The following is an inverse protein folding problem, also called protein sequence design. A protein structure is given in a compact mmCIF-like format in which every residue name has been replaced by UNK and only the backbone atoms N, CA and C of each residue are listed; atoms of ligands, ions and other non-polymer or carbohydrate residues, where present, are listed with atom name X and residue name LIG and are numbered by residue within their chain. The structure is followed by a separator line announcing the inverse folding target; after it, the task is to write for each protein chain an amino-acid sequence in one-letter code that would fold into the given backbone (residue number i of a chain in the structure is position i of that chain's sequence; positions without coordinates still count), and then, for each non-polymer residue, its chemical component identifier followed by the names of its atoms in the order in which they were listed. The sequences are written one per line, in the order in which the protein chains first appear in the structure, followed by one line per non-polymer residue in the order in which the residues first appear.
data_IF_636061764316
#
_entry.id   IF_636061764316
#
_cell.length_a   1.000
_cell.length_b   1.000
_cell.length_c   1.000
_cell.angle_alpha   90.00
_cell.angle_beta   90.00
_cell.angle_gamma   90.00
#
_symmetry.space_group_name_H-M   'P 1'
#
loop_
_entity.id
_entity.type
_entity.pdbx_description
1 polymer ?
#
# COMPACT_ATOMS: atom_id res chain seq x y z
N UNK A 1 25.97 -17.23 -12.57
CA UNK A 1 25.28 -16.15 -11.61
C UNK A 1 24.34 -15.53 -12.03
N UNK A 2 23.29 -15.51 -12.09
CA UNK A 2 21.97 -14.35 -12.07
C UNK A 2 22.93 -13.22 -10.90
N UNK A 3 23.05 -12.07 -11.81
CA UNK A 3 22.94 -11.03 -10.94
C UNK A 3 21.65 -10.78 -9.87
N UNK A 4 21.13 -10.98 -8.96
CA UNK A 4 20.14 -10.88 -8.37
C UNK A 4 20.06 -9.09 -8.72
N UNK A 5 18.47 -9.37 -9.42
CA UNK A 5 18.24 -8.01 -9.81
C UNK A 5 17.61 -7.32 -8.58
N UNK A 6 18.59 -5.87 -8.45
CA UNK A 6 18.05 -5.25 -8.06
C UNK A 6 16.59 -4.46 -7.99
N UNK A 7 15.41 -4.51 -7.25
CA UNK A 7 14.35 -4.14 -7.58
C UNK A 7 14.79 -2.33 -7.75
N UNK A 8 13.95 -1.26 -8.55
CA UNK A 8 14.41 0.16 -9.22
C UNK A 8 13.88 0.40 -7.72
N UNK A 9 12.98 0.29 -7.29
CA UNK A 9 12.80 1.54 -6.22
C UNK A 9 13.79 1.07 -5.02
N UNK A 10 14.42 0.18 -4.70
CA UNK A 10 15.94 0.07 -4.00
C UNK A 10 16.56 1.45 -3.86
N UNK A 11 17.18 1.39 -5.20
CA UNK A 11 17.56 2.46 -6.07
C UNK A 11 17.66 4.25 -5.51
N UNK A 12 15.90 4.37 -5.65
CA UNK A 12 15.23 4.92 -5.61
C UNK A 12 14.86 5.91 -4.15
N UNK A 13 15.33 4.79 -3.30
CA UNK A 13 14.95 4.88 -1.83
C UNK A 13 16.38 5.36 -1.24
N UNK A 14 17.86 5.05 -2.43
CA UNK A 14 18.90 5.73 -1.50
C UNK A 14 19.22 7.03 -1.57
N UNK A 15 18.17 7.54 -2.53
CA UNK A 15 18.43 9.24 -2.84
C UNK A 15 17.46 9.75 -2.07
N UNK A 16 18.59 10.03 -0.74
CA UNK A 16 17.51 11.11 0.05
C UNK A 16 17.51 12.34 -0.09
N UNK A 17 17.97 12.59 -1.91
CA UNK A 17 17.22 14.38 -1.89
C UNK A 17 16.16 14.81 -2.46
N UNK A 18 15.38 13.81 -3.15
CA UNK A 18 14.00 13.61 -3.78
C UNK A 18 13.33 12.68 -3.16
N UNK A 19 12.26 12.81 -3.00
CA UNK A 19 10.88 11.57 -3.39
C UNK A 19 11.40 10.63 -4.03
N UNK A 20 11.26 9.65 -3.78
CA UNK A 20 11.33 8.36 -5.20
C UNK A 20 10.57 8.23 -5.47
N UNK A 21 9.48 8.54 -5.35
CA UNK A 21 7.81 8.59 -5.87
C UNK A 21 7.46 10.24 -6.11
N UNK A 22 5.91 9.98 -5.44
CA UNK A 22 5.13 11.28 -4.91
C UNK A 22 5.15 11.77 -3.54
N UNK A 23 5.41 12.89 -3.13
CA UNK A 23 5.64 13.74 -1.76
C UNK A 23 3.87 13.43 -1.55
N UNK A 24 3.04 13.75 -2.66
CA UNK A 24 1.92 13.74 -2.36
C UNK A 24 1.47 12.59 -1.92
N UNK A 25 -0.01 12.39 -1.09
CA UNK A 25 -0.69 11.08 -0.63
C UNK A 25 -0.95 10.69 -1.72
N UNK A 26 -1.62 9.49 -1.58
CA UNK A 26 -2.89 9.03 -2.87
C UNK A 26 -3.86 9.53 -2.21
N UNK A 27 -4.74 9.92 -3.16
CA UNK A 27 -5.81 10.74 -3.19
C UNK A 27 -7.14 10.01 -2.61
N UNK A 28 -6.72 8.67 -2.38
CA UNK A 28 -8.27 7.48 -1.84
C UNK A 28 -7.94 8.26 -0.36
N UNK A 29 -7.11 8.53 0.72
CA UNK A 29 -6.81 8.16 1.84
C UNK A 29 -7.39 9.98 2.03
N UNK A 30 -7.23 10.86 1.45
CA UNK A 30 -8.29 12.30 1.62
C UNK A 30 -9.75 12.29 1.39
N UNK A 31 -10.16 11.34 0.52
CA UNK A 31 -11.41 11.31 -0.02
C UNK A 31 -12.27 10.11 1.12
N UNK A 32 -11.38 9.33 1.70
CA UNK A 32 -12.13 8.69 2.92
C UNK A 32 -11.69 8.58 4.45
N UNK A 33 -10.52 9.54 4.76
CA UNK A 33 -10.17 9.55 5.90
C UNK A 33 -10.72 10.05 6.77
N UNK A 34 -12.46 10.48 6.14
CA UNK A 34 -13.12 10.92 7.79
C UNK A 34 -13.79 9.92 7.87
N UNK A 35 -14.20 8.51 7.39
CA UNK A 35 -14.55 7.47 7.89
C UNK A 35 -13.68 6.43 9.17
N UNK A 36 -12.48 7.46 9.58
CA UNK A 36 -11.67 6.78 10.88
C UNK A 36 -11.63 8.03 12.26
N UNK A 37 -11.24 8.02 13.08
CA UNK A 37 -10.95 8.88 14.04
C UNK A 37 -9.52 8.82 14.61
N UNK A 38 -9.13 10.08 14.90
CA UNK A 38 -7.88 10.32 15.41
C UNK A 38 -6.97 9.48 16.21
N UNK A 39 -7.75 8.79 16.52
CA UNK A 39 -7.04 7.30 17.71
C UNK A 39 -7.38 6.52 17.16
N UNK A 40 -7.69 6.20 15.79
CA UNK A 40 -7.70 5.00 14.88
C UNK A 40 -6.62 4.13 15.00
N UNK A 41 -6.04 2.70 14.77
CA UNK A 41 -5.27 2.32 14.40
C UNK A 41 -5.05 1.88 13.00
N UNK A 42 -4.10 2.48 12.66
CA UNK A 42 -4.29 2.59 11.22
C UNK A 42 -2.60 1.45 10.64
N UNK A 43 -2.49 0.54 9.56
CA UNK A 43 -1.50 0.31 9.23
C UNK A 43 -1.55 0.58 7.68
N UNK A 44 -0.01 0.71 6.70
CA UNK A 44 0.28 0.87 5.64
C UNK A 44 0.99 -0.51 5.37
N UNK A 45 1.02 -1.18 4.16
CA UNK A 45 1.33 -2.49 3.67
C UNK A 45 1.66 -2.15 2.73
N UNK A 46 3.40 -2.48 2.59
CA UNK A 46 4.41 -1.64 1.89
C UNK A 46 4.27 0.34 1.35
N UNK A 47 4.70 0.58 2.71
CA UNK A 47 4.94 2.33 2.66
C UNK A 47 5.71 3.21 2.19
N UNK A 48 7.11 2.04 1.62
CA UNK A 48 7.93 3.13 0.44
C UNK A 48 8.47 3.64 1.88
N UNK A 49 8.58 4.74 1.38
CA UNK A 49 8.97 5.92 2.11
C UNK A 49 8.25 6.93 2.70
N UNK A 50 6.93 6.67 2.77
CA UNK A 50 6.13 6.73 3.90
C UNK A 50 5.11 7.67 3.38
N UNK A 51 4.92 8.31 2.05
CA UNK A 51 3.84 9.56 1.58
C UNK A 51 2.79 9.71 2.50
N UNK A 52 1.73 8.48 2.12
CA UNK A 52 0.78 8.37 2.90
C UNK A 52 0.56 8.21 4.55
N UNK A 53 1.68 7.54 5.31
CA UNK A 53 1.81 7.92 6.62
C UNK A 53 2.09 8.70 7.03
N UNK A 54 2.91 9.87 6.69
CA UNK A 54 3.50 10.77 6.86
C UNK A 54 2.61 11.89 6.68
N UNK A 55 1.41 11.77 5.76
CA UNK A 55 0.38 12.44 5.66
C UNK A 55 -1.05 12.28 6.88
N UNK A 56 -0.92 11.41 7.24
CA UNK A 56 -1.96 10.85 8.20
C UNK A 56 -1.55 11.17 9.40
N UNK A 57 -0.01 11.05 9.98
CA UNK A 57 0.35 11.50 11.27
C UNK A 57 0.56 13.11 11.37
N UNK A 58 0.63 13.70 10.18
CA UNK A 58 0.34 15.43 10.07
C UNK A 58 -0.83 16.10 10.17
N UNK A 59 -2.30 15.16 9.61
CA UNK A 59 -3.70 15.33 9.70
C UNK A 59 -4.02 14.74 11.32
N UNK A 60 -2.81 14.80 12.21
CA UNK A 60 -2.85 14.33 13.98
C UNK A 60 -3.08 12.39 14.16
N UNK A 61 -3.36 12.14 13.13
CA UNK A 61 -3.96 10.26 13.66
C UNK A 61 -2.63 10.14 14.55
N UNK A 62 -2.99 9.40 15.37
CA UNK A 62 -1.95 9.20 16.53
C UNK A 62 -1.29 7.97 16.33
N UNK A 63 -1.91 6.66 15.87
CA UNK A 63 -1.47 5.52 16.18
C UNK A 63 -1.23 4.97 14.59
N UNK A 64 -0.46 5.35 14.13
CA UNK A 64 -0.41 5.48 12.65
C UNK A 64 1.00 4.18 12.50
N UNK A 65 0.82 2.84 11.66
CA UNK A 65 2.13 2.11 11.77
C UNK A 65 2.09 1.67 10.01
N UNK A 66 3.56 1.68 9.55
CA UNK A 66 4.27 1.06 8.47
C UNK A 66 5.07 0.11 8.51
N UNK A 67 4.75 -1.14 7.49
CA UNK A 67 6.43 -1.61 7.22
C UNK A 67 6.13 -1.74 5.37
N UNK A 68 7.45 -2.11 5.17
CA UNK A 68 8.02 -2.87 3.73
C UNK A 68 8.99 -3.33 3.94
N UNK A 69 9.11 -3.77 3.03
CA UNK A 69 10.40 -5.00 2.62
C UNK A 69 11.92 -4.28 2.74
N UNK A 70 12.13 -2.93 2.01
CA UNK A 70 13.21 -1.83 2.03
C UNK A 70 13.01 -1.49 3.33
N UNK A 71 14.48 -1.62 3.68
CA UNK A 71 15.54 -0.91 4.67
C UNK A 71 15.82 0.32 4.52
N UNK A 72 16.25 0.61 3.01
CA UNK A 72 16.30 1.60 2.91
C UNK A 72 15.03 3.03 2.85
N UNK A 73 14.02 2.69 2.10
CA UNK A 73 12.42 3.33 2.18
C UNK A 73 12.19 3.35 3.88
N UNK A 74 12.43 2.19 4.96
CA UNK A 74 11.95 2.54 6.21
C UNK A 74 12.82 3.25 6.97
N UNK A 75 14.27 3.92 6.51
CA UNK A 75 14.89 4.95 7.14
C UNK A 75 14.21 6.12 6.90
N UNK A 76 14.79 6.09 5.17
CA UNK A 76 14.18 7.37 4.62
C UNK A 76 12.57 7.96 5.58
N UNK A 77 12.20 7.08 6.00
CA UNK A 77 10.59 7.33 6.45
C UNK A 77 10.80 8.03 7.37
N UNK A 78 11.45 7.32 8.57
CA UNK A 78 12.24 7.42 9.95
C UNK A 78 12.51 8.72 10.09
N UNK A 79 14.03 9.16 8.87
CA UNK A 79 14.44 10.35 8.89
C UNK A 79 13.83 11.71 8.41
N UNK A 80 11.96 11.23 7.90
CA UNK A 80 11.40 12.47 7.48
C UNK A 80 10.09 12.27 8.26
N UNK A 81 10.00 11.96 9.15
CA UNK A 81 9.33 11.88 10.69
C UNK A 81 10.01 12.87 11.30
N UNK A 82 11.21 11.99 11.70
CA UNK A 82 12.03 12.63 13.38
C UNK A 82 12.27 14.48 12.12
N UNK A 83 12.41 14.66 10.74
CA UNK A 83 12.22 16.52 10.58
C UNK A 83 10.73 16.88 10.11
N UNK A 84 9.51 16.30 10.33
CA UNK A 84 8.72 16.55 10.35
C UNK A 84 7.75 16.45 11.71
N UNK A 85 8.41 16.68 13.01
CA UNK A 85 8.05 15.92 13.89
C UNK A 85 6.63 15.13 14.59
N UNK A 86 6.33 14.18 13.34
CA UNK A 86 5.73 13.59 13.49
C UNK A 86 5.85 11.91 14.11
N UNK A 87 5.16 10.66 14.56
CA UNK A 87 5.29 9.55 14.50
C UNK A 87 5.12 8.71 13.73
N UNK A 88 5.29 8.03 13.54
CA UNK A 88 4.95 6.80 12.68
C UNK A 88 5.85 5.10 13.47
N UNK A 89 5.04 4.13 13.52
CA UNK A 89 5.65 3.30 14.14
C UNK A 89 5.91 2.32 12.79
N UNK A 90 7.45 2.25 11.98
CA UNK A 90 7.61 2.27 10.74
C UNK A 90 8.81 0.78 11.01
N UNK A 91 8.43 -0.17 10.75
CA UNK A 91 9.62 -1.22 10.79
C UNK A 91 9.57 -1.88 9.49
N UNK A 92 10.68 -2.92 9.30
CA UNK A 92 11.08 -3.28 8.30
C UNK A 92 10.08 -5.03 8.85
N UNK A 93 9.23 -5.43 7.11
CA UNK A 93 9.03 -6.60 7.07
C UNK A 93 8.34 -7.23 5.86
N UNK A 94 8.38 -8.36 5.66
CA UNK A 94 8.07 -9.29 4.50
C UNK A 94 6.13 -9.38 4.45
N UNK A 95 5.63 -9.34 3.44
CA UNK A 95 4.28 -9.08 3.21
C UNK A 95 3.30 -10.43 3.16
N UNK A 96 4.37 -11.00 2.80
CA UNK A 96 4.17 -12.85 2.40
C UNK A 96 4.17 -13.54 4.17
N UNK A 97 4.88 -13.19 4.59
CA UNK A 97 5.38 -13.89 6.40
C UNK A 97 4.56 -12.67 7.31
N UNK A 98 3.81 -11.46 7.04
CA UNK A 98 3.61 -10.46 8.56
C UNK A 98 2.74 -11.05 9.03
N UNK A 99 2.32 -11.08 10.19
CA UNK A 99 1.34 -11.44 11.46
C UNK A 99 0.71 -10.14 11.59
N UNK A 100 -0.17 -9.95 11.80
CA UNK A 100 -1.28 -8.83 12.72
C UNK A 100 -0.80 -9.01 14.29
N UNK A 101 -0.54 -8.53 14.98
CA UNK A 101 0.02 -8.39 16.31
C UNK A 101 -1.83 -7.77 16.79
N UNK A 102 -2.41 -6.92 16.35
CA UNK A 102 -3.43 -6.19 16.62
C UNK A 102 -4.26 -5.73 15.72
N UNK A 103 -5.76 -6.19 16.10
CA UNK A 103 -6.76 -5.67 15.04
C UNK A 103 -6.19 -3.77 14.97
N UNK A 104 -6.79 -3.80 13.68
CA UNK A 104 -6.51 -2.22 13.22
C UNK A 104 -8.38 -1.77 12.53
N UNK A 105 -8.48 -0.32 12.79
CA UNK A 105 -9.62 0.52 11.78
C UNK A 105 -8.81 1.04 10.15
N UNK A 106 -7.75 0.75 10.32
CA UNK A 106 -7.61 1.31 8.79
C UNK A 106 -6.56 -0.08 8.18
N UNK A 107 -6.66 -0.34 7.14
CA UNK A 107 -5.44 -1.26 6.64
C UNK A 107 -5.36 -0.82 5.05
N UNK A 108 -4.03 -0.15 4.80
CA UNK A 108 -4.27 -0.13 3.23
C UNK A 108 -3.17 -0.66 2.50
N UNK A 109 -2.60 -0.53 1.26
CA UNK A 109 -1.86 -0.63 0.41
C UNK A 109 -1.82 -0.45 -0.96
N UNK A 110 -1.36 0.58 -1.52
CA UNK A 110 -0.66 1.07 -2.92
C UNK A 110 0.29 0.64 -3.33
N UNK A 111 0.15 0.23 -4.69
CA UNK A 111 1.33 0.19 -5.63
C UNK A 111 2.06 -1.30 -5.22
N UNK A 112 1.92 -1.93 -4.36
CA UNK A 112 2.53 -3.45 -3.41
C UNK A 112 2.15 -4.71 -4.28
N UNK A 113 1.04 -4.71 -3.95
CA UNK A 113 0.90 -6.26 -3.82
C UNK A 113 0.77 -7.04 -5.05
N UNK A 114 1.26 -6.43 -6.52
CA UNK A 114 1.16 -7.44 -7.37
C UNK A 114 2.88 -8.03 -7.40
N UNK A 115 3.72 -6.91 -6.48
CA UNK A 115 5.00 -7.83 -6.63
C UNK A 115 5.26 -9.27 -5.70
N UNK A 116 3.91 -9.50 -5.48
CA UNK A 116 4.11 -11.02 -4.71
C UNK A 116 3.51 -12.09 -5.61
N UNK A 117 3.63 -13.62 -5.41
CA UNK A 117 2.47 -14.40 -6.22
C UNK A 117 1.15 -13.77 -5.60
N UNK A 118 0.36 -13.99 -6.77
CA UNK A 118 -1.54 -13.96 -6.27
C UNK A 118 -1.43 -14.56 -4.85
N UNK A 119 -1.14 -15.82 -4.74
CA UNK A 119 -1.38 -17.07 -3.54
C UNK A 119 -0.78 -16.06 -2.24
N UNK A 120 0.19 -15.43 -2.11
CA UNK A 120 0.29 -14.69 -1.03
C UNK A 120 -0.72 -13.22 -0.96
N UNK A 121 -0.71 -12.52 -1.95
CA UNK A 121 -1.33 -11.08 -1.70
C UNK A 121 -2.93 -11.68 -1.50
N UNK A 122 -3.24 -12.82 -2.01
CA UNK A 122 -4.75 -12.98 -1.46
C UNK A 122 -4.70 -13.29 0.19
N UNK A 123 -3.66 -14.50 0.45
CA UNK A 123 -3.70 -14.80 1.50
C UNK A 123 -3.00 -13.72 2.68
N UNK A 124 -2.38 -12.32 1.94
CA UNK A 124 -2.30 -11.22 2.71
C UNK A 124 -3.67 -10.59 3.37
N UNK A 125 -4.44 -10.15 2.28
CA UNK A 125 -6.08 -9.68 2.38
C UNK A 125 -6.92 -10.72 3.19
N UNK A 126 -6.55 -11.65 3.32
CA UNK A 126 -7.18 -13.01 4.15
C UNK A 126 -7.03 -12.73 5.36
N UNK A 127 -5.80 -12.66 6.17
CA UNK A 127 -5.27 -11.96 7.51
C UNK A 127 -5.65 -10.56 7.72
N UNK A 128 -5.28 -9.59 6.86
CA UNK A 128 -5.88 -8.92 7.41
C UNK A 128 -7.28 -7.96 7.26
N UNK A 129 -8.30 -9.09 6.88
CA UNK A 129 -9.79 -8.92 7.01
C UNK A 129 -9.78 -9.84 8.66
N UNK A 130 -9.25 -10.97 8.71
CA UNK A 130 -9.32 -10.78 10.11
C UNK A 130 -9.12 -10.07 11.04
N UNK A 131 -7.76 -9.30 10.97
CA UNK A 131 -7.39 -8.24 12.18
C UNK A 131 -8.11 -6.90 11.76
N UNK A 132 -9.12 -6.67 11.21
CA UNK A 132 -9.87 -5.76 10.98
C UNK A 132 -10.87 -5.65 12.30
N UNK A 133 -10.92 -4.46 12.66
CA UNK A 133 -12.03 -3.77 13.67
C UNK A 133 -13.41 -4.05 12.89
N UNK A 134 -14.26 -4.20 13.54
CA UNK A 134 -16.11 -4.31 13.00
C UNK A 134 -16.15 -2.68 12.69
N UNK A 135 -16.13 -2.35 11.44
CA UNK A 135 -16.51 -1.15 10.61
C UNK A 135 -15.48 -0.15 10.32
N UNK A 136 -14.56 -0.82 10.32
CA UNK A 136 -12.88 -1.02 9.84
C UNK A 136 -12.94 -0.65 8.25
N UNK A 137 -11.94 -0.22 7.79
CA UNK A 137 -11.95 0.32 6.37
C UNK A 137 -10.87 -0.88 6.11
N UNK A 138 -10.76 -1.00 4.43
CA UNK A 138 -9.42 -1.39 3.59
C UNK A 138 -9.41 -0.54 2.50
N UNK A 139 -8.03 0.04 2.07
CA UNK A 139 -8.11 1.02 1.06
C UNK A 139 -6.62 0.04 -0.01
N UNK A 140 -7.00 -0.34 -0.77
CA UNK A 140 -5.88 -1.34 -1.32
C UNK A 140 -5.84 -1.19 -3.04
N UNK A 141 -4.95 -0.65 -3.78
CA UNK A 141 -4.36 -0.71 -5.07
C UNK A 141 -3.53 -1.94 -5.30
N UNK A 142 -4.33 -2.53 -6.71
CA UNK A 142 -2.91 -3.32 -7.07
C UNK A 142 -3.42 -3.44 -8.33
N UNK A 143 -2.02 -3.65 -9.57
CA UNK A 143 -1.84 -3.38 -10.48
C UNK A 143 -2.31 -4.81 -11.30
N UNK A 144 -3.14 -4.32 -12.45
CA UNK A 144 -3.86 -5.36 -13.32
C UNK A 144 -3.40 -5.95 -14.65
N UNK A 145 -3.32 -7.28 -14.67
CA UNK A 145 -3.03 -7.84 -16.04
C UNK A 145 -3.79 -7.35 -17.45
N UNK A 146 -4.12 -6.13 -17.27
CA UNK A 146 -5.13 -5.60 -18.56
C UNK A 146 -4.13 -4.98 -19.62
N UNK A 147 -3.04 -4.63 -18.98
CA UNK A 147 -1.77 -4.04 -20.45
C UNK A 147 -0.63 -4.92 -19.68
N UNK A 148 0.25 -4.65 -20.67
CA UNK A 148 1.41 -5.63 -20.39
C UNK A 148 1.69 -4.50 -19.03
N UNK A 149 2.61 -5.03 -18.25
CA UNK A 149 3.79 -4.69 -17.42
C UNK A 149 4.43 -3.49 -18.42
N UNK A 150 5.13 -2.63 -17.53
CA UNK A 150 6.45 -1.65 -18.35
C UNK A 150 7.64 -2.46 -17.91
N UNK A 151 8.84 -2.16 -18.85
CA UNK A 151 9.98 -3.04 -18.64
C UNK A 151 10.64 -3.02 -17.50
N UNK A 152 10.27 -1.93 -16.34
CA UNK A 152 10.93 -1.86 -15.06
C UNK A 152 10.10 -2.39 -14.09
N UNK A 153 9.23 -2.43 -13.86
CA UNK A 153 8.66 -3.73 -13.20
C UNK A 153 8.29 -5.07 -13.87
N UNK A 154 8.05 -5.34 -15.04
CA UNK A 154 7.74 -5.95 -15.39
C UNK A 154 9.02 -7.80 -14.89
N UNK A 155 9.93 -7.37 -14.52
CA UNK A 155 10.33 -8.46 -13.79
C UNK A 155 10.20 -8.95 -12.17
N UNK A 156 9.67 -7.61 -11.35
CA UNK A 156 8.97 -7.90 -10.30
C UNK A 156 7.37 -8.15 -10.33
N UNK A 157 6.79 -7.67 -10.94
CA UNK A 157 5.24 -7.72 -10.94
C UNK A 157 4.77 -9.44 -11.13
N UNK A 158 5.14 -10.43 -10.31
CA UNK A 158 4.85 -11.76 -10.29
C UNK A 158 3.48 -11.96 -10.02
N UNK A 159 2.56 -11.25 -9.35
CA UNK A 159 1.11 -11.37 -9.21
C UNK A 159 0.42 -10.39 -9.31
N UNK A 160 0.21 -10.13 -10.84
CA UNK A 160 -0.67 -8.88 -11.09
C UNK A 160 -1.92 -9.64 -11.16
N UNK A 161 -3.02 -8.73 -10.56
CA UNK A 161 -4.45 -9.39 -10.61
C UNK A 161 -4.90 -9.24 -12.20
N UNK A 162 -6.25 -10.01 -12.22
CA UNK A 162 -7.26 -9.99 -12.98
C UNK A 162 -7.88 -8.88 -12.82
N UNK A 163 -8.27 -8.15 -13.77
CA UNK A 163 -9.72 -7.26 -13.56
C UNK A 163 -10.96 -7.50 -13.19
N UNK A 164 -11.10 -6.93 -11.58
CA UNK A 164 -12.15 -7.15 -10.89
C UNK A 164 -11.35 -8.31 -9.43
N UNK A 165 -10.72 -8.68 -9.74
CA UNK A 165 -10.34 -10.42 -9.14
C UNK A 165 -10.37 -9.68 -7.70
N UNK A 166 -9.48 -8.34 -7.51
CA UNK A 166 -9.20 -8.00 -5.54
C UNK A 166 -11.02 -7.56 -5.34
N UNK A 167 -11.64 -7.48 -5.96
CA UNK A 167 -13.68 -6.93 -5.81
C UNK A 167 -13.64 -8.52 -4.91
N UNK A 168 -13.51 -9.55 -5.84
CA UNK A 168 -14.15 -10.70 -4.92
C UNK A 168 -13.51 -11.14 -3.92
N UNK A 169 -12.20 -10.60 -3.75
CA UNK A 169 -12.17 -10.78 -2.10
C UNK A 169 -12.98 -10.20 -1.23
N UNK A 170 -13.21 -8.85 -1.45
CA UNK A 170 -14.44 -8.46 -0.47
C UNK A 170 -15.88 -8.25 -0.45
N UNK A 171 -16.53 -9.39 -1.64
CA UNK A 171 -17.98 -9.72 -1.08
C UNK A 171 -18.92 -9.80 -0.14
N UNK A 172 -18.12 -10.05 0.60
CA UNK A 172 -18.51 -9.92 2.03
C UNK A 172 -18.58 -8.80 3.18
N UNK A 173 -18.02 -7.89 2.49
CA UNK A 173 -17.98 -6.46 2.50
C UNK A 173 -18.51 -5.71 2.22
N UNK A 174 -18.87 -4.25 2.82
CA UNK A 174 -19.49 -3.02 1.99
C UNK A 174 -18.56 -2.28 1.36
N UNK A 175 -18.65 -2.37 -0.20
CA UNK A 175 -17.40 -1.64 -1.05
C UNK A 175 -18.08 -0.11 -1.45
N UNK A 176 -17.16 0.57 -0.57
CA UNK A 176 -17.71 2.04 -0.63
C UNK A 176 -17.11 2.56 -1.87
N UNK A 177 -15.90 2.30 -3.02
CA UNK A 177 -15.67 2.20 -3.87
C UNK A 177 -15.21 1.63 -4.45
N UNK A 178 -15.18 1.16 -6.25
CA UNK A 178 -14.14 0.37 -6.99
C UNK A 178 -14.00 1.06 -8.28
N UNK A 179 -12.75 1.31 -8.14
CA UNK A 179 -12.46 2.06 -9.93
C UNK A 179 -11.77 0.76 -10.39
N UNK A 180 -11.36 0.99 -11.43
CA UNK A 180 -10.87 -0.28 -12.83
C UNK A 180 -10.29 0.80 -13.38
N UNK A 181 -8.91 1.32 -13.78
CA UNK A 181 -8.74 2.48 -14.72
C UNK A 181 -7.09 1.81 -15.14
N UNK A 182 -6.87 2.52 -16.16
CA UNK A 182 -5.57 2.71 -16.75
C UNK A 182 -5.12 4.13 -16.47
N UNK A 183 -3.46 4.27 -16.40
CA UNK A 183 -3.12 5.83 -16.51
C UNK A 183 -1.68 5.77 -16.57
N UNK A 184 -1.09 6.33 -17.28
CA UNK A 184 0.09 6.96 -17.59
C UNK A 184 0.87 7.77 -16.73
N UNK A 185 2.38 6.39 -16.58
CA UNK A 185 3.50 6.65 -15.52
C UNK A 185 4.39 7.42 -16.53
N UNK A 186 5.97 7.66 -15.83
CA UNK A 186 6.73 7.69 -16.36
C UNK A 186 7.90 8.12 -14.88
N UNK A 187 9.02 7.22 -15.16
CA UNK A 187 10.02 7.38 -14.06
C UNK A 187 11.33 7.73 -14.80
N UNK A 188 12.18 7.86 -14.12
CA UNK A 188 13.69 8.31 -14.73
C UNK A 188 14.24 7.42 -15.48
N UNK A 189 14.72 7.20 -16.50
CA UNK A 189 15.17 6.42 -17.85
C UNK A 189 14.31 5.41 -17.88
N UNK A 190 12.88 5.71 -17.69
CA UNK A 190 11.72 4.45 -18.45
C UNK A 190 10.59 5.25 -19.20
N UNK A 191 10.60 5.34 -20.44
CA UNK A 191 9.96 6.24 -21.22
C UNK A 191 8.21 5.89 -20.35
N UNK A 192 7.38 6.98 -20.90
CA UNK A 192 6.21 7.38 -20.78
C UNK A 192 5.11 5.64 -21.05
N UNK A 193 4.52 5.32 -20.41
CA UNK A 193 4.28 3.89 -20.28
C UNK A 193 2.40 4.14 -19.52
N UNK A 194 1.93 3.04 -19.79
CA UNK A 194 0.06 2.50 -19.37
C UNK A 194 0.69 1.44 -18.34
N UNK A 195 -0.08 1.58 -17.14
CA UNK A 195 -0.13 0.94 -15.99
C UNK A 195 -2.00 0.91 -15.92
N UNK A 196 -2.36 -0.54 -15.86
CA UNK A 196 -3.70 -1.02 -15.28
C UNK A 196 -3.96 -1.47 -14.04
N UNK A 197 -5.36 -0.63 -13.19
CA UNK A 197 -4.92 -1.19 -11.76
C UNK A 197 -6.44 -1.22 -11.47
N UNK A 198 -6.61 -1.93 -10.32
CA UNK A 198 -8.01 -1.93 -9.43
C UNK A 198 -7.64 -1.27 -8.44
N UNK A 199 -8.43 -0.34 -7.72
CA UNK A 199 -8.78 0.59 -6.60
C UNK A 199 -9.70 -0.02 -5.80
N UNK A 200 -9.67 -0.75 -4.72
CA UNK A 200 -10.96 -0.48 -3.84
C UNK A 200 -10.82 0.13 -2.22
N UNK A 201 -12.09 0.58 -2.00
CA UNK A 201 -12.27 0.72 -0.33
C UNK A 201 -13.62 -0.04 -0.04
N UNK A 202 -13.20 -0.63 0.66
CA UNK A 202 -14.12 -1.66 1.44
C UNK A 202 -14.21 -1.52 2.98
N UNK A 203 -15.28 -1.68 3.43
CA UNK A 203 -15.83 -1.53 4.61
C UNK A 203 -16.48 -3.11 5.72
N UNK A 204 -16.00 -3.28 6.59
CA UNK A 204 -15.94 -4.32 7.22
C UNK A 204 -17.90 -4.48 8.16
N UNK A 205 -18.62 -4.98 7.86
CA UNK A 205 -20.00 -5.18 8.79
C UNK A 205 -19.61 -4.92 10.14
N UNK A 206 -20.56 -4.28 10.94
CA UNK A 206 -21.06 -4.46 12.45
C UNK A 206 -20.49 -5.61 13.07
N UNK A 207 -20.54 -6.03 13.85
CA UNK A 207 -20.77 -7.06 14.47
C UNK A 207 -22.24 -7.27 15.27
N UNK A 208 -23.02 -8.55 14.62
CA UNK A 208 -24.39 -8.54 15.10
C UNK A 208 -24.53 -8.33 16.69
N UNK A 209 -24.79 -7.83 17.68
CA UNK A 209 -25.33 -7.52 18.66
C UNK A 209 -26.22 -8.80 19.02
#
# INVERSE_FOLDING_TARGET
MSKDLVPFWEEAYQNDKVPAFSAEPNVTIKEFEYLIDKQSNIIEIGCGEGQNVLYLAKQGYCNVNAFDISVHGIAKLRKRCQSDGVQVNAFTADLRTYRFEQKYDMIMSFGTLHFVQKADWKALINRAKENTNAGGIHMMQIFTDTVPASEDIAPFAIGLAKDGEIKELYGDWEILQFKSYTFEDEHPGVPKHLHASNKIVARKGEEAT
#
